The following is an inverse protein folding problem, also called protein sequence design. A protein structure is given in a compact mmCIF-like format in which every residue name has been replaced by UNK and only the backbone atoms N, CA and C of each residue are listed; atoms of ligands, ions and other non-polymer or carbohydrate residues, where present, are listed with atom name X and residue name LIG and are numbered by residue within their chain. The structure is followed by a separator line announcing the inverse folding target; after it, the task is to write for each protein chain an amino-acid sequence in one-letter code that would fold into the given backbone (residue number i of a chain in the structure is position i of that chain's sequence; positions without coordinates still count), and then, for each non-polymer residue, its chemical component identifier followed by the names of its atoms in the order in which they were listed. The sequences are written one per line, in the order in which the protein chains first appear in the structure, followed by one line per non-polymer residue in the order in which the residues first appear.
data_IF_915514491606
#
_entry.id   IF_915514491606
#
_cell.length_a   1.000
_cell.length_b   1.000
_cell.length_c   1.000
_cell.angle_alpha   90.00
_cell.angle_beta   90.00
_cell.angle_gamma   90.00
#
_symmetry.space_group_name_H-M   'P 1'
#
loop_
_entity.id
_entity.type
_entity.pdbx_description
1 polymer ?
#
# COMPACT_ATOMS: atom_id res chain seq x y z
N UNK A 1 15.01 56.41 7.13
CA UNK A 1 15.12 56.24 5.78
C UNK A 1 13.44 55.23 6.24
N UNK A 2 12.73 55.15 5.39
CA UNK A 2 11.76 54.95 5.16
C UNK A 2 11.65 53.76 4.15
N UNK A 3 11.42 52.10 4.54
CA UNK A 3 11.61 50.74 3.51
C UNK A 3 10.68 50.94 2.60
N UNK A 4 10.16 51.45 1.66
CA UNK A 4 9.69 50.84 0.96
C UNK A 4 9.60 49.14 0.54
N UNK A 5 8.11 48.51 1.23
CA UNK A 5 7.77 47.34 0.89
C UNK A 5 7.18 47.39 -0.49
N UNK A 6 8.01 46.54 -1.44
CA UNK A 6 7.03 45.98 -2.53
C UNK A 6 6.22 44.60 -2.08
N UNK A 7 5.04 45.03 -2.40
CA UNK A 7 4.11 44.32 -2.66
C UNK A 7 4.06 43.40 -3.99
N UNK A 8 4.11 42.06 -4.29
CA UNK A 8 4.45 41.01 -5.41
C UNK A 8 2.89 41.35 -6.03
N UNK A 9 2.64 41.61 -7.18
CA UNK A 9 1.88 41.53 -8.26
C UNK A 9 1.71 40.25 -8.98
N UNK A 10 0.61 39.20 -8.39
CA UNK A 10 0.21 38.18 -8.90
C UNK A 10 -1.35 37.58 -7.86
N UNK A 11 -2.35 38.24 -7.76
CA UNK A 11 -2.92 37.70 -8.09
C UNK A 11 -4.84 38.03 -9.00
N UNK A 12 -4.28 37.59 -10.10
CA UNK A 12 -5.31 38.08 -10.87
C UNK A 12 -5.73 36.81 -12.35
N UNK A 13 -5.37 35.43 -12.16
CA UNK A 13 -5.50 34.12 -12.76
C UNK A 13 -6.11 33.28 -12.85
N UNK A 14 -6.89 33.76 -11.61
CA UNK A 14 -7.88 31.71 -11.02
C UNK A 14 -9.36 32.34 -11.28
N UNK A 15 -10.06 33.11 -11.57
CA UNK A 15 -11.33 33.69 -11.57
C UNK A 15 -11.87 33.71 -12.63
N UNK A 16 -11.29 33.53 -13.95
CA UNK A 16 -12.24 32.85 -15.57
C UNK A 16 -12.53 32.15 -16.68
N UNK A 17 -13.04 31.09 -15.96
CA UNK A 17 -13.32 29.96 -16.30
C UNK A 17 -13.65 28.66 -16.31
N UNK A 18 -15.60 29.38 -15.71
CA UNK A 18 -16.43 28.88 -15.77
C UNK A 18 -18.03 29.87 -15.40
N UNK A 19 -18.16 30.33 -16.80
CA UNK A 19 -18.87 30.65 -17.22
C UNK A 19 -20.02 30.15 -18.25
N UNK A 20 -21.08 28.81 -18.00
CA UNK A 20 -21.70 28.54 -18.68
C UNK A 20 -23.14 29.44 -18.76
N UNK A 21 -23.11 30.32 -20.07
CA UNK A 21 -24.16 30.77 -20.42
C UNK A 21 -25.10 29.50 -21.13
N UNK A 22 -26.20 29.64 -20.59
CA UNK A 22 -27.34 28.79 -21.28
C UNK A 22 -29.05 28.93 -20.47
N UNK A 23 -29.31 29.73 -20.54
CA UNK A 23 -30.73 30.20 -20.80
C UNK A 23 -31.46 29.07 -21.60
N UNK A 24 -32.47 28.19 -20.70
CA UNK A 24 -33.54 27.30 -22.19
C UNK A 24 -34.46 26.55 -20.72
N UNK A 25 -35.54 27.30 -21.31
CA UNK A 25 -36.94 26.45 -20.78
C UNK A 25 -37.25 25.04 -20.31
N UNK A 26 -38.08 25.16 -19.25
CA UNK A 26 -38.92 24.11 -18.82
C UNK A 26 -39.73 23.50 -19.87
N UNK A 27 -39.36 22.13 -20.20
CA UNK A 27 -41.00 21.44 -20.34
C UNK A 27 -40.82 20.38 -19.68
N UNK A 28 -42.18 19.67 -19.56
CA UNK A 28 -42.60 18.84 -18.47
C UNK A 28 -42.56 17.08 -19.05
N UNK A 29 -42.87 16.22 -17.85
CA UNK A 29 -43.34 14.92 -18.36
C UNK A 29 -42.84 13.71 -18.12
N UNK A 30 -43.51 12.65 -17.64
CA UNK A 30 -42.73 11.07 -17.24
C UNK A 30 -42.43 9.97 -17.63
N UNK A 31 -41.13 9.38 -17.54
CA UNK A 31 -41.36 8.25 -18.56
C UNK A 31 -40.72 7.72 -17.02
N UNK A 32 -41.57 6.88 -16.25
CA UNK A 32 -41.03 5.25 -15.79
C UNK A 32 -41.16 4.65 -16.51
N UNK A 33 -39.78 3.83 -16.25
CA UNK A 33 -39.07 2.05 -16.88
C UNK A 33 -38.16 1.44 -15.64
N UNK A 34 -40.06 0.67 -15.32
CA UNK A 34 -39.54 -0.87 -14.56
C UNK A 34 -39.07 -1.53 -15.57
N UNK A 35 -37.53 -1.38 -14.75
CA UNK A 35 -37.09 -2.95 -14.95
C UNK A 35 -36.70 -3.87 -13.96
N UNK A 36 -38.23 -4.82 -13.73
CA UNK A 36 -38.41 -6.12 -13.11
C UNK A 36 -37.81 -7.19 -14.43
N UNK A 37 -36.74 -8.03 -13.78
CA UNK A 37 -36.84 -9.05 -14.25
C UNK A 37 -35.58 -9.91 -14.19
N UNK A 38 -35.58 -10.77 -13.79
CA UNK A 38 -34.39 -11.82 -13.55
C UNK A 38 -34.57 -12.51 -14.35
N UNK A 39 -33.53 -13.24 -15.26
CA UNK A 39 -33.48 -14.42 -15.97
C UNK A 39 -33.35 -15.52 -15.53
N UNK A 40 -34.74 -16.52 -15.12
CA UNK A 40 -34.17 -17.83 -14.89
C UNK A 40 -33.20 -19.02 -15.37
N UNK A 41 -32.68 -19.76 -14.59
CA UNK A 41 -31.73 -20.90 -15.06
C UNK A 41 -32.65 -21.76 -15.70
N UNK A 42 -32.19 -22.39 -16.82
CA UNK A 42 -32.63 -23.74 -17.78
C UNK A 42 -32.36 -24.90 -16.87
N UNK A 43 -33.53 -25.51 -15.96
CA UNK A 43 -33.16 -26.61 -15.49
C UNK A 43 -33.32 -27.97 -16.89
N UNK A 44 -32.14 -28.06 -17.61
CA UNK A 44 -32.28 -29.27 -18.73
C UNK A 44 -32.51 -30.59 -18.05
N UNK A 45 -33.70 -31.14 -17.86
CA UNK A 45 -34.86 -32.55 -17.55
C UNK A 45 -34.20 -33.34 -18.70
N UNK A 46 -33.65 -34.57 -18.73
CA UNK A 46 -33.16 -35.44 -19.13
C UNK A 46 -34.59 -36.37 -19.55
N UNK A 47 -35.29 -36.89 -20.20
CA UNK A 47 -35.88 -38.02 -20.36
C UNK A 47 -35.64 -39.38 -20.09
N UNK A 48 -35.75 -40.06 -18.90
CA UNK A 48 -35.73 -41.41 -18.85
C UNK A 48 -37.09 -42.05 -19.85
N UNK A 49 -36.80 -42.18 -21.36
CA UNK A 49 -37.42 -43.45 -22.01
C UNK A 49 -37.09 -44.77 -21.61
N UNK A 50 -39.00 -45.25 -21.42
CA UNK A 50 -39.67 -46.80 -21.31
C UNK A 50 -38.17 -47.63 -22.05
N UNK A 51 -38.10 -48.49 -21.12
CA UNK A 51 -37.69 -50.02 -21.40
C UNK A 51 -39.30 -50.77 -20.81
N UNK A 52 -40.29 -51.29 -22.01
CA UNK A 52 -40.49 -52.38 -22.03
C UNK A 52 -39.91 -53.49 -22.42
N UNK A 53 -40.55 -54.54 -21.84
CA UNK A 53 -40.89 -55.83 -22.44
C UNK A 53 -38.95 -56.44 -23.60
N UNK A 54 -38.84 -57.55 -22.18
CA UNK A 54 -38.45 -58.42 -23.40
C UNK A 54 -38.52 -59.44 -21.83
N UNK A 55 -39.52 -60.50 -21.99
CA UNK A 55 -39.88 -61.69 -21.02
C UNK A 55 -39.79 -62.84 -22.44
N UNK A 56 -38.70 -63.36 -21.86
CA UNK A 56 -38.28 -64.73 -22.48
C UNK A 56 -38.44 -65.89 -21.37
N UNK A 57 -38.89 -66.93 -21.74
CA UNK A 57 -38.91 -67.90 -20.76
C UNK A 57 -38.09 -68.58 -20.10
N UNK A 58 -38.38 -69.00 -18.95
CA UNK A 58 -37.48 -69.58 -17.89
C UNK A 58 -37.05 -70.97 -18.22
N UNK A 59 -36.28 -71.49 -18.12
CA UNK A 59 -35.58 -72.80 -18.26
C UNK A 59 -35.22 -73.03 -16.73
N UNK A 60 -36.25 -74.11 -16.41
CA UNK A 60 -35.63 -74.55 -15.24
C UNK A 60 -34.10 -75.79 -15.43
N UNK A 61 -33.31 -75.42 -15.12
CA UNK A 61 -31.99 -76.16 -14.71
C UNK A 61 -31.37 -76.00 -13.87
N UNK A 62 -31.68 -76.82 -12.73
CA UNK A 62 -30.51 -75.86 -11.44
C UNK A 62 -28.97 -75.67 -11.50
N UNK A 63 -28.88 -74.78 -11.33
CA UNK A 63 -26.82 -74.54 -11.15
C UNK A 63 -26.28 -75.70 -10.71
N UNK A 64 -25.42 -76.25 -11.66
CA UNK A 64 -24.18 -76.98 -10.84
C UNK A 64 -23.15 -76.22 -10.15
N UNK A 65 -23.33 -76.80 -9.11
CA UNK A 65 -22.40 -76.20 -8.09
C UNK A 65 -21.58 -76.22 -8.63
N UNK A 66 -20.34 -75.12 -8.90
CA UNK A 66 -19.01 -74.71 -9.52
C UNK A 66 -18.25 -74.67 -8.46
N UNK A 67 -17.16 -75.27 -7.82
CA UNK A 67 -16.31 -75.15 -6.77
C UNK A 67 -15.79 -73.58 -6.67
N UNK A 68 -16.20 -72.61 -6.07
CA UNK A 68 -15.72 -71.15 -5.96
C UNK A 68 -14.22 -71.60 -5.53
N UNK A 69 -13.50 -71.00 -6.31
CA UNK A 69 -11.62 -71.20 -5.33
C UNK A 69 -11.61 -70.21 -4.30
N UNK A 70 -10.81 -70.94 -3.54
CA UNK A 70 -10.87 -69.77 -2.28
C UNK A 70 -10.28 -68.51 -2.52
N UNK A 71 -10.44 -67.50 -2.73
CA UNK A 71 -9.51 -66.09 -2.08
C UNK A 71 -8.86 -66.35 -1.27
N UNK A 72 -7.14 -66.48 -1.42
CA UNK A 72 -6.54 -66.38 -0.12
C UNK A 72 -6.86 -65.52 0.21
N UNK A 73 -7.25 -65.36 1.76
CA UNK A 73 -7.22 -64.31 2.69
C UNK A 73 -5.95 -63.29 2.62
N UNK A 74 -5.39 -62.80 2.24
CA UNK A 74 -4.67 -61.39 2.78
C UNK A 74 -4.22 -61.45 4.21
N UNK A 75 -3.43 -61.91 4.73
CA UNK A 75 -3.89 -61.71 6.40
C UNK A 75 -3.25 -60.12 6.49
N UNK A 76 -4.10 -59.54 6.71
CA UNK A 76 -3.99 -58.35 7.68
C UNK A 76 -3.22 -58.06 8.50
N UNK A 77 -1.64 -57.40 8.03
CA UNK A 77 -0.36 -57.41 9.23
C UNK A 77 -0.93 -56.22 9.80
N UNK A 78 -0.86 -56.46 10.51
CA UNK A 78 -1.91 -55.13 11.90
C UNK A 78 -0.40 -53.93 11.86
N UNK A 79 -0.52 -53.18 12.09
CA UNK A 79 0.45 -51.80 11.66
C UNK A 79 1.29 -52.41 13.23
N UNK A 80 2.65 -51.84 13.18
CA UNK A 80 2.90 -52.11 14.16
C UNK A 80 3.21 -50.40 15.17
N UNK A 81 3.86 -50.85 16.65
CA UNK A 81 3.51 -48.89 17.04
C UNK A 81 4.67 -48.42 16.95
N UNK A 82 5.85 -49.01 16.27
CA UNK A 82 7.18 -48.35 15.41
C UNK A 82 6.58 -47.59 14.60
N UNK A 83 6.10 -48.11 13.69
CA UNK A 83 5.33 -47.93 12.35
C UNK A 83 4.78 -46.29 12.17
N UNK A 84 3.76 -46.05 13.31
CA UNK A 84 3.07 -45.80 13.59
C UNK A 84 3.64 -44.57 14.06
N UNK A 85 4.59 -44.63 15.16
CA UNK A 85 5.48 -43.46 15.49
C UNK A 85 6.56 -43.03 14.22
N UNK A 86 6.82 -43.96 13.35
CA UNK A 86 7.61 -43.39 12.55
C UNK A 86 6.89 -42.16 11.53
N UNK A 87 5.53 -42.45 11.50
CA UNK A 87 5.04 -41.92 10.63
C UNK A 87 4.51 -40.37 11.07
N UNK A 88 3.98 -40.87 12.38
CA UNK A 88 3.58 -39.36 13.02
C UNK A 88 4.99 -38.71 13.21
N UNK A 89 6.41 -38.99 13.59
CA UNK A 89 7.67 -38.14 13.86
C UNK A 89 8.09 -37.21 12.20
N UNK A 90 7.79 -38.27 10.89
CA UNK A 90 7.62 -37.54 9.52
C UNK A 90 6.55 -36.30 9.23
N UNK A 91 5.41 -36.43 10.08
CA UNK A 91 4.62 -35.69 9.42
C UNK A 91 4.67 -34.48 10.25
N UNK A 92 5.21 -34.66 11.79
CA UNK A 92 5.58 -33.59 12.51
C UNK A 92 7.11 -32.61 11.72
N UNK A 93 7.46 -33.59 11.06
CA UNK A 93 8.52 -33.13 10.19
C UNK A 93 8.89 -32.16 9.13
N UNK A 94 7.46 -33.04 8.28
CA UNK A 94 6.85 -31.80 7.35
C UNK A 94 6.11 -30.89 7.36
N UNK A 95 5.50 -30.76 9.06
CA UNK A 95 4.47 -30.00 9.19
C UNK A 95 5.66 -28.45 9.72
N UNK A 96 6.46 -28.63 10.53
CA UNK A 96 7.37 -27.91 10.49
C UNK A 96 8.33 -26.95 9.55
N UNK A 97 8.69 -27.98 8.54
CA UNK A 97 9.33 -27.06 7.65
C UNK A 97 7.78 -26.61 6.62
N UNK A 98 7.40 -26.97 6.39
CA UNK A 98 5.95 -26.08 5.57
C UNK A 98 5.63 -24.66 6.73
N UNK A 99 5.25 -24.75 7.90
CA UNK A 99 5.25 -23.53 8.48
C UNK A 99 5.84 -22.52 8.17
N UNK A 100 7.64 -22.77 8.44
CA UNK A 100 8.67 -21.91 8.33
C UNK A 100 8.44 -21.13 6.59
N UNK A 101 8.12 -21.98 5.65
CA UNK A 101 8.13 -21.79 4.28
C UNK A 101 6.79 -20.47 4.10
N UNK A 102 5.65 -20.75 4.88
CA UNK A 102 4.87 -19.83 4.89
C UNK A 102 4.76 -18.65 5.15
N UNK A 103 5.87 -18.16 6.04
CA UNK A 103 6.03 -16.94 6.70
C UNK A 103 6.67 -16.11 5.60
N UNK A 104 7.79 -16.98 4.88
CA UNK A 104 8.36 -15.86 4.48
C UNK A 104 7.77 -15.75 2.90
N UNK A 105 7.19 -16.13 2.44
CA UNK A 105 6.33 -16.19 1.36
C UNK A 105 5.46 -15.14 1.21
N UNK A 106 4.44 -15.05 2.72
CA UNK A 106 4.05 -13.61 3.07
C UNK A 106 4.65 -12.24 2.94
N UNK A 107 5.50 -12.37 3.80
CA UNK A 107 6.60 -11.27 3.84
C UNK A 107 7.00 -11.03 2.54
N UNK A 108 7.03 -11.81 1.61
CA UNK A 108 7.90 -11.32 0.08
C UNK A 108 6.79 -10.98 -0.33
N UNK A 109 5.58 -11.54 -0.83
CA UNK A 109 4.41 -11.06 -1.18
C UNK A 109 3.94 -9.86 -0.83
N UNK A 110 4.08 -9.27 1.07
CA UNK A 110 3.32 -7.96 0.72
C UNK A 110 4.67 -6.85 0.65
N UNK A 111 5.59 -7.12 0.48
CA UNK A 111 7.29 -6.10 0.25
C UNK A 111 6.56 -6.13 -1.71
N UNK A 112 5.94 -7.32 -2.27
CA UNK A 112 5.98 -6.81 -3.29
C UNK A 112 4.50 -5.78 -3.99
N UNK A 113 3.84 -6.09 -3.40
CA UNK A 113 2.75 -5.20 -3.78
C UNK A 113 3.24 -3.70 -2.91
N UNK A 114 3.75 -3.76 -2.03
CA UNK A 114 3.93 -2.74 -1.48
C UNK A 114 4.89 -1.28 -2.79
N UNK A 115 6.04 -2.15 -3.17
CA UNK A 115 6.59 -2.05 -4.79
C UNK A 115 5.95 -1.50 -5.62
N UNK A 116 4.75 -1.91 -5.65
CA UNK A 116 3.87 -2.16 -6.83
C UNK A 116 3.06 -0.50 -6.90
N UNK A 117 2.49 -0.65 -5.12
CA UNK A 117 1.80 0.62 -4.57
C UNK A 117 2.75 2.07 -5.55
N UNK A 118 4.27 1.79 -4.57
CA UNK A 118 4.70 2.80 -4.49
C UNK A 118 5.07 3.43 -6.33
N UNK A 119 5.44 2.70 -6.75
CA UNK A 119 5.08 2.90 -8.86
C UNK A 119 4.00 3.58 -9.25
N UNK A 120 3.34 2.83 -8.98
CA UNK A 120 1.53 3.93 -9.18
C UNK A 120 1.76 4.92 -8.53
N UNK A 121 2.23 5.22 -7.14
CA UNK A 121 2.41 6.48 -6.74
C UNK A 121 3.63 7.87 -7.16
N UNK A 122 4.18 6.79 -7.93
CA UNK A 122 5.08 7.70 -8.50
C UNK A 122 4.94 7.89 -9.76
N UNK A 123 4.36 7.23 -10.23
CA UNK A 123 3.55 7.15 -11.69
C UNK A 123 2.64 8.50 -11.55
N UNK A 124 1.76 8.73 -10.77
CA UNK A 124 0.81 10.02 -10.44
C UNK A 124 1.67 11.08 -10.00
N UNK A 125 2.80 10.60 -9.42
CA UNK A 125 3.39 12.23 -9.01
C UNK A 125 4.24 12.61 -10.28
N UNK A 126 4.78 11.84 -11.26
CA UNK A 126 5.33 12.14 -12.94
C UNK A 126 4.15 12.96 -13.54
N UNK A 127 2.91 12.54 -13.78
CA UNK A 127 2.14 12.67 -14.19
C UNK A 127 1.60 14.16 -13.89
N UNK A 128 1.44 14.36 -12.39
CA UNK A 128 1.72 16.24 -12.21
C UNK A 128 1.92 16.76 -12.85
N UNK A 129 3.77 15.76 -12.19
CA UNK A 129 4.72 17.18 -12.82
C UNK A 129 4.56 17.53 -14.63
N UNK A 130 4.34 16.27 -15.21
CA UNK A 130 3.91 16.62 -16.73
C UNK A 130 2.80 17.48 -16.74
N UNK A 131 1.70 17.77 -16.20
CA UNK A 131 0.42 18.49 -16.37
C UNK A 131 0.98 20.00 -15.95
N UNK A 132 1.75 19.81 -14.97
CA UNK A 132 1.99 21.15 -14.89
C UNK A 132 3.59 22.06 -15.05
N UNK A 133 3.91 21.93 -15.95
CA UNK A 133 5.11 21.97 -16.55
C UNK A 133 6.37 21.67 -16.16
N UNK A 134 6.58 20.68 -15.27
CA UNK A 134 7.67 19.99 -14.45
C UNK A 134 7.51 20.46 -13.07
N UNK A 135 6.82 20.68 -12.59
CA UNK A 135 6.31 21.26 -11.46
C UNK A 135 5.94 20.30 -10.24
N UNK A 136 6.51 19.65 -9.10
CA UNK A 136 6.79 19.03 -7.96
C UNK A 136 5.45 19.08 -7.59
N UNK A 137 4.91 18.14 -6.64
CA UNK A 137 3.78 18.43 -6.04
C UNK A 137 4.40 19.09 -4.74
N UNK A 138 2.96 20.15 -3.90
CA UNK A 138 3.60 20.29 -3.01
C UNK A 138 3.80 19.39 -1.68
N UNK A 139 4.49 19.94 -0.65
CA UNK A 139 4.68 18.82 0.27
C UNK A 139 5.04 19.48 1.54
N UNK A 140 4.67 20.70 2.03
CA UNK A 140 5.07 21.08 3.10
C UNK A 140 4.67 20.32 4.57
N UNK A 141 5.75 20.73 5.66
CA UNK A 141 5.65 20.07 7.23
C UNK A 141 4.50 20.38 7.49
N UNK A 142 3.28 21.62 7.36
CA UNK A 142 2.53 22.09 7.56
C UNK A 142 1.40 22.28 6.91
N UNK A 143 -0.14 21.73 7.57
CA UNK A 143 -0.88 22.18 6.42
C UNK A 143 -0.97 23.39 6.09
N UNK A 144 -0.35 23.76 4.60
CA UNK A 144 -0.51 24.76 4.06
C UNK A 144 -2.04 25.52 3.23
N UNK A 145 -2.50 26.42 3.60
CA UNK A 145 -3.84 26.93 2.54
C UNK A 145 -3.28 27.43 1.57
N UNK A 146 -2.10 27.89 1.33
CA UNK A 146 -1.58 27.92 -0.16
C UNK A 146 -1.34 26.86 -1.12
N UNK A 147 -1.21 25.96 -0.53
CA UNK A 147 -0.67 25.15 -1.98
C UNK A 147 -1.86 23.49 -1.60
N UNK A 148 -1.91 22.84 -3.19
CA UNK A 148 -2.95 21.50 -2.42
C UNK A 148 -1.50 20.51 -2.22
N UNK A 149 -1.55 19.91 -1.00
CA UNK A 149 -0.40 19.14 -0.89
C UNK A 149 -0.35 17.71 -1.38
N UNK A 150 0.38 17.07 -1.71
CA UNK A 150 0.71 15.21 -2.25
C UNK A 150 -0.59 14.86 -1.70
N UNK A 151 -0.45 14.72 -0.71
CA UNK A 151 -1.76 14.28 0.78
C UNK A 151 -1.68 15.10 1.43
N UNK A 152 -2.81 14.96 2.06
CA UNK A 152 -3.67 15.86 3.30
C UNK A 152 -3.93 14.66 4.78
N UNK A 153 -3.73 15.58 5.67
CA UNK A 153 -4.38 14.85 7.21
C UNK A 153 -2.93 14.75 8.07
N UNK A 154 -3.17 14.90 9.07
CA UNK A 154 -1.73 14.68 10.01
C UNK A 154 -2.08 13.21 11.14
N UNK A 155 -1.57 12.42 10.53
CA UNK A 155 -2.06 11.25 11.93
C UNK A 155 -1.30 10.77 12.92
N UNK A 156 -2.03 10.00 13.74
CA UNK A 156 -1.45 10.05 15.37
C UNK A 156 -1.84 8.43 15.70
N UNK A 157 -1.93 8.64 17.13
CA UNK A 157 -2.74 7.10 17.60
C UNK A 157 -4.15 7.55 18.63
N UNK A 158 -4.56 9.17 18.30
CA UNK A 158 -5.72 9.60 18.95
C UNK A 158 -6.94 9.00 18.04
N UNK A 159 -7.60 7.91 18.12
CA UNK A 159 -9.08 7.42 17.57
C UNK A 159 -10.16 8.30 17.27
N UNK A 160 -9.85 9.73 17.76
CA UNK A 160 -10.96 10.59 17.76
C UNK A 160 -10.12 11.82 16.91
N UNK A 161 -8.97 11.62 16.39
CA UNK A 161 -8.69 12.02 15.23
C UNK A 161 -9.44 11.52 13.91
N UNK A 162 -9.70 12.33 13.19
CA UNK A 162 -10.64 11.76 11.92
C UNK A 162 -9.52 11.58 10.42
N UNK A 163 -8.57 12.30 10.86
CA UNK A 163 -7.40 12.33 9.60
C UNK A 163 -7.14 11.33 9.53
N UNK A 164 -6.93 10.42 10.90
CA UNK A 164 -6.41 8.72 10.64
C UNK A 164 -7.40 7.62 9.65
N UNK A 165 -8.19 8.20 8.98
CA UNK A 165 -9.61 7.29 8.94
C UNK A 165 -9.84 8.03 7.37
N UNK A 166 -9.86 9.44 6.84
CA UNK A 166 -10.50 10.00 5.88
C UNK A 166 -9.39 10.19 4.58
N UNK A 167 -9.72 9.32 3.73
CA UNK A 167 -9.60 8.43 2.75
C UNK A 167 -9.11 9.63 1.46
N UNK A 168 -10.83 9.98 1.63
CA UNK A 168 -10.41 12.10 0.52
C UNK A 168 -9.33 12.89 0.76
N UNK A 169 -8.38 12.71 1.69
CA UNK A 169 -7.61 13.93 1.93
C UNK A 169 -6.58 12.77 1.22
N UNK A 170 -6.39 11.82 0.70
CA UNK A 170 -5.25 10.90 -0.19
C UNK A 170 -6.37 11.24 -2.05
N UNK A 171 -7.75 10.90 -2.04
CA UNK A 171 -8.06 10.73 -3.42
C UNK A 171 -9.26 11.63 -4.15
N UNK A 172 -9.77 12.58 -3.02
CA UNK A 172 -10.28 13.84 -3.72
C UNK A 172 -9.48 14.81 -4.17
N UNK A 173 -9.59 15.10 -5.49
CA UNK A 173 -8.52 16.74 -6.28
C UNK A 173 -8.70 17.57 -5.99
N UNK A 174 -9.63 17.90 -4.61
CA UNK A 174 -10.12 19.02 -3.76
C UNK A 174 -8.85 19.13 -2.93
N UNK A 175 -8.63 17.69 -2.45
CA UNK A 175 -7.83 17.52 -1.09
C UNK A 175 -6.55 17.53 -1.19
N UNK A 176 -6.15 16.74 -2.16
CA UNK A 176 -4.55 16.12 -3.05
C UNK A 176 -4.50 16.60 -3.69
N UNK A 177 -3.19 17.28 -4.01
CA UNK A 177 -2.35 16.87 -5.72
C UNK A 177 -2.75 15.37 -6.14
N UNK A 178 -2.76 14.25 -5.41
CA UNK A 178 -2.58 12.86 -5.60
C UNK A 178 -3.94 12.58 -6.09
N UNK A 179 -4.86 12.98 -5.30
CA UNK A 179 -5.87 12.51 -6.09
C UNK A 179 -6.80 12.79 -7.62
N UNK A 180 -5.87 13.80 -8.02
CA UNK A 180 -6.36 14.02 -9.80
C UNK A 180 -5.82 12.75 -10.39
N UNK A 181 -4.37 11.93 -10.13
CA UNK A 181 -4.43 10.61 -10.57
C UNK A 181 -4.90 9.20 -9.44
N UNK A 182 -4.41 9.25 -8.45
CA UNK A 182 -5.42 8.40 -7.46
C UNK A 182 -6.36 8.18 -7.34
N UNK A 183 -7.10 7.04 -7.56
CA UNK A 183 -8.81 7.33 -6.81
C UNK A 183 -8.87 5.98 -6.10
N UNK A 184 -7.93 5.33 -5.90
CA UNK A 184 -7.81 3.93 -5.04
C UNK A 184 -7.13 4.73 -3.26
N UNK A 185 -7.41 4.51 -2.48
CA UNK A 185 -7.06 4.80 -1.49
C UNK A 185 -6.06 3.85 -0.97
N UNK A 186 -5.97 2.55 -1.08
CA UNK A 186 -5.61 1.23 -0.35
C UNK A 186 -4.18 1.54 -0.95
N UNK A 187 -3.60 2.24 -2.07
CA UNK A 187 -2.58 2.10 -2.64
C UNK A 187 -1.87 3.32 -1.83
N UNK A 188 -2.07 4.05 -0.88
CA UNK A 188 -1.76 4.93 -0.01
C UNK A 188 -0.74 3.79 1.44
N UNK A 189 -0.80 3.00 1.34
CA UNK A 189 -0.77 2.02 2.31
C UNK A 189 -0.38 0.31 2.14
N UNK A 190 1.01 0.29 2.91
CA UNK A 190 2.04 -0.92 2.77
C UNK A 190 0.34 -1.78 3.71
N UNK A 191 0.77 -3.00 3.14
CA UNK A 191 -0.41 -4.19 3.46
C UNK A 191 0.51 -5.15 4.64
N UNK A 192 1.61 -4.66 5.01
CA UNK A 192 2.51 -5.04 6.06
C UNK A 192 2.52 -4.36 7.41
N UNK A 193 1.82 -2.88 7.23
CA UNK A 193 1.61 -1.89 8.49
C UNK A 193 0.20 -2.06 8.92
N UNK A 194 0.51 -3.02 9.85
CA UNK A 194 -0.88 -3.55 10.91
C UNK A 194 -1.17 -3.19 11.92
N UNK A 195 -0.71 -1.61 11.89
CA UNK A 195 -1.33 -1.10 13.07
C UNK A 195 -2.82 -0.64 13.02
N UNK A 196 -3.19 -1.01 14.07
CA UNK A 196 -4.72 -0.43 13.98
C UNK A 196 -5.24 0.37 15.18
N UNK A 197 -6.06 1.17 14.94
CA UNK A 197 -6.36 1.68 16.51
C UNK A 197 -8.14 1.14 16.44
N UNK A 198 -8.78 1.78 17.66
CA UNK A 198 -9.96 0.79 18.04
C UNK A 198 -10.76 1.85 18.12
N UNK A 199 -11.80 1.69 16.63
CA UNK A 199 -12.72 2.92 16.80
C UNK A 199 -14.15 2.71 17.24
N UNK A 200 -14.34 2.82 18.13
CA UNK A 200 -15.49 2.08 18.49
C UNK A 200 -15.94 0.41 18.81
N UNK A 201 -15.19 -0.30 19.06
CA UNK A 201 -14.99 -1.44 19.48
C UNK A 201 -14.45 -2.02 17.50
N UNK A 202 -14.10 -1.40 16.83
CA UNK A 202 -13.54 -1.96 14.94
C UNK A 202 -12.72 -1.91 15.21
N UNK A 203 -11.51 -2.41 14.79
CA UNK A 203 -9.94 -2.10 14.71
C UNK A 203 -10.35 -1.72 13.42
N UNK A 204 -9.56 -0.36 13.15
CA UNK A 204 -9.47 0.13 12.45
C UNK A 204 -7.95 0.84 12.05
N UNK A 205 -7.43 0.57 10.18
CA UNK A 205 -6.32 1.15 10.17
C UNK A 205 -6.48 2.24 9.40
N UNK A 206 -4.85 2.99 9.94
CA UNK A 206 -4.36 4.65 9.36
C UNK A 206 -4.78 4.34 7.72
N UNK A 207 -4.98 5.49 6.95
CA UNK A 207 -5.24 5.56 5.92
C UNK A 207 -3.83 5.78 5.27
N UNK A 208 -2.55 6.09 5.58
CA UNK A 208 -1.28 6.10 5.16
C UNK A 208 -0.48 5.68 5.90
N UNK A 209 0.93 4.95 4.71
CA UNK A 209 2.02 4.58 5.17
C UNK A 209 3.27 4.73 4.53
N UNK A 210 2.92 5.81 3.63
CA UNK A 210 4.02 6.60 2.93
C UNK A 210 4.24 7.78 3.03
N UNK A 211 5.31 8.51 2.97
CA UNK A 211 5.32 9.76 2.99
C UNK A 211 6.37 10.71 1.84
N UNK A 212 6.20 11.17 1.74
CA UNK A 212 7.09 12.53 0.29
C UNK A 212 8.34 13.18 1.31
N UNK A 213 9.47 12.72 0.18
CA UNK A 213 10.71 13.34 0.71
C UNK A 213 10.73 15.04 0.70
N UNK A 214 10.98 15.48 2.21
CA UNK A 214 11.00 16.79 2.74
C UNK A 214 11.55 17.45 1.80
N UNK A 215 12.56 17.33 1.02
CA UNK A 215 13.21 18.44 -0.21
C UNK A 215 12.05 18.14 -1.27
N UNK A 216 11.58 17.76 -1.84
CA UNK A 216 10.83 17.63 -3.09
C UNK A 216 9.45 18.27 -3.32
N UNK A 217 9.60 19.34 -3.37
CA UNK A 217 7.92 19.84 -3.82
C UNK A 217 8.17 21.82 -3.21
N UNK A 218 7.03 22.19 -2.66
CA UNK A 218 6.87 23.52 -1.76
C UNK A 218 6.86 23.10 -0.80
N UNK A 219 7.82 23.67 0.39
CA UNK A 219 7.26 23.62 1.88
C UNK A 219 8.79 23.62 2.32
N UNK A 220 9.83 23.93 1.63
CA UNK A 220 11.14 23.64 2.39
C UNK A 220 11.10 24.04 4.36
N UNK A 221 11.96 22.61 4.78
CA UNK A 221 12.28 22.83 6.29
C UNK A 221 13.34 23.54 6.45
N UNK A 222 13.31 24.28 7.46
CA UNK A 222 15.04 24.64 8.63
C UNK A 222 15.47 23.86 8.22
N UNK A 223 15.85 22.41 7.82
CA UNK A 223 17.19 20.93 7.47
C UNK A 223 17.28 21.80 5.97
N UNK A 224 16.72 22.60 4.76
CA UNK A 224 17.32 23.25 3.86
C UNK A 224 18.67 24.03 3.20
N UNK A 225 18.94 24.53 4.61
CA UNK A 225 20.25 25.39 4.77
C UNK A 225 21.57 24.62 3.64
N UNK A 226 21.90 25.38 2.56
CA UNK A 226 22.45 25.43 1.41
C UNK A 226 22.75 23.80 0.55
N UNK A 227 21.18 23.27 0.80
CA UNK A 227 20.90 22.17 0.15
C UNK A 227 19.67 22.29 -0.89
N UNK A 228 20.12 21.47 -1.90
CA UNK A 228 18.51 21.48 -2.91
C UNK A 228 17.08 21.53 -2.28
N UNK A 229 16.20 22.43 -2.64
CA UNK A 229 14.74 21.85 -2.53
C UNK A 229 14.16 21.57 -4.18
N UNK A 230 14.38 21.18 -4.08
CA UNK A 230 13.47 20.41 -5.82
C UNK A 230 12.10 21.11 -5.90
N UNK A 231 11.55 21.98 -6.46
CA UNK A 231 10.15 22.52 -6.91
C UNK A 231 10.06 21.77 -7.99
N UNK A 232 10.71 21.53 -9.10
CA UNK A 232 11.11 21.46 -10.49
C UNK A 232 11.30 19.45 -10.28
N UNK A 233 11.32 18.89 -11.34
CA UNK A 233 11.57 17.87 -12.15
C UNK A 233 12.87 17.89 -12.43
N UNK A 234 13.24 19.08 -12.83
CA UNK A 234 14.70 19.84 -13.43
C UNK A 234 15.73 19.53 -12.81
N UNK A 235 15.22 19.67 -11.22
CA UNK A 235 16.19 20.33 -10.20
C UNK A 235 16.64 18.66 -9.44
N UNK A 236 15.87 17.76 -9.89
CA UNK A 236 16.45 16.70 -9.06
C UNK A 236 17.49 16.11 -9.21
N UNK A 237 18.44 16.46 -9.67
CA UNK A 237 20.25 16.21 -10.38
C UNK A 237 20.43 14.85 -10.73
N UNK A 238 19.76 13.54 -9.91
CA UNK A 238 20.31 12.72 -9.93
C UNK A 238 18.70 11.84 -9.72
N UNK A 239 17.81 12.03 -10.36
CA UNK A 239 16.61 11.11 -10.62
C UNK A 239 16.50 9.61 -9.84
N UNK A 240 17.16 9.25 -10.74
CA UNK A 240 17.81 7.21 -10.10
C UNK A 240 18.15 7.21 -8.54
N UNK A 241 18.22 8.15 -8.17
CA UNK A 241 19.26 8.09 -6.51
C UNK A 241 18.01 8.92 -5.73
N UNK A 242 17.60 10.29 -5.80
CA UNK A 242 16.71 10.88 -4.97
C UNK A 242 15.48 10.03 -4.90
N UNK A 243 15.07 9.91 -3.24
CA UNK A 243 13.61 9.16 -3.18
C UNK A 243 12.64 10.51 -3.24
N UNK A 244 11.48 9.66 -3.84
CA UNK A 244 10.26 10.83 -4.17
C UNK A 244 9.26 10.59 -2.73
N UNK A 245 8.86 9.03 -2.47
CA UNK A 245 8.40 8.40 -1.59
C UNK A 245 8.78 7.08 -0.71
N UNK A 246 8.60 7.08 0.33
CA UNK A 246 9.32 5.89 1.33
C UNK A 246 7.87 5.35 1.89
N UNK A 247 7.98 4.40 2.62
CA UNK A 247 7.81 3.62 3.94
C UNK A 247 8.05 4.40 5.19
N UNK A 248 7.20 5.04 5.55
CA UNK A 248 7.41 5.21 7.38
C UNK A 248 6.94 4.75 8.46
N UNK A 249 7.91 4.45 9.13
CA UNK A 249 7.52 4.00 10.21
C UNK A 249 6.40 4.67 11.00
N UNK A 250 5.39 3.48 11.49
CA UNK A 250 3.99 3.94 12.11
C UNK A 250 4.43 4.85 13.42
N UNK A 251 5.21 4.72 13.96
CA UNK A 251 5.72 6.00 15.53
C UNK A 251 5.89 7.47 15.12
N UNK A 252 6.64 7.44 13.72
CA UNK A 252 6.95 8.46 13.35
C UNK A 252 6.04 9.39 11.97
N UNK A 253 5.45 8.55 11.41
CA UNK A 253 4.35 8.70 10.67
C UNK A 253 3.42 10.06 10.77
N UNK A 254 3.26 11.52 10.76
CA UNK A 254 2.56 12.42 10.94
C UNK A 254 1.78 13.05 9.77
N UNK A 255 2.33 13.94 9.42
CA UNK A 255 1.87 14.87 8.12
C UNK A 255 2.31 14.47 6.59
N UNK A 256 2.83 14.53 5.71
CA UNK A 256 2.93 13.75 4.69
C UNK A 256 4.37 13.98 4.44
N UNK A 257 5.27 14.55 5.19
CA UNK A 257 6.82 14.60 4.57
C UNK A 257 7.88 13.51 5.40
N UNK A 258 8.37 13.31 4.95
CA UNK A 258 9.73 12.57 5.26
C UNK A 258 10.76 13.66 5.30
N UNK A 259 11.31 13.74 6.98
CA UNK A 259 12.97 14.71 6.98
C UNK A 259 13.54 13.93 7.22
N UNK A 260 15.01 14.24 6.73
CA UNK A 260 15.95 13.74 6.99
C UNK A 260 16.96 15.36 7.44
N UNK A 261 17.83 15.16 8.07
CA UNK A 261 18.59 16.38 8.64
C UNK A 261 19.50 15.85 7.82
N UNK A 262 19.98 16.53 6.26
CA UNK A 262 21.24 16.32 5.70
C UNK A 262 22.12 17.23 5.93
N UNK A 263 22.29 18.33 6.51
CA UNK A 263 23.28 19.10 7.33
C UNK A 263 23.93 18.51 8.35
N UNK A 264 23.38 17.58 8.99
CA UNK A 264 24.76 16.79 10.04
C UNK A 264 25.30 16.48 9.56
N UNK A 265 26.41 16.06 10.58
CA UNK A 265 28.19 15.56 9.87
C UNK A 265 27.47 14.05 10.52
N UNK A 266 28.04 12.57 9.82
CA UNK A 266 27.97 11.60 10.48
C UNK A 266 28.10 11.57 12.15
N UNK A 267 28.98 11.66 12.65
CA UNK A 267 29.20 11.80 14.07
C UNK A 267 27.79 12.32 15.24
N UNK A 268 27.53 13.38 14.66
CA UNK A 268 26.38 14.25 15.07
C UNK A 268 24.57 13.66 14.49
N UNK A 269 24.86 12.57 13.86
CA UNK A 269 23.39 12.23 13.01
C UNK A 269 22.34 11.79 13.49
N UNK A 270 21.34 11.95 13.16
CA UNK A 270 19.95 11.54 14.02
C UNK A 270 18.97 11.47 13.45
N UNK A 271 17.97 10.80 13.20
CA UNK A 271 16.41 10.34 12.47
C UNK A 271 15.67 12.14 12.86
N UNK A 272 15.28 12.82 11.55
CA UNK A 272 13.87 13.39 12.06
C UNK A 272 12.57 13.01 11.88
N UNK A 273 12.98 12.17 10.88
CA UNK A 273 11.51 11.03 10.62
C UNK A 273 12.15 9.69 10.41
N UNK A 274 11.36 8.70 10.98
CA UNK A 274 12.16 7.53 11.09
C UNK A 274 11.62 6.21 9.74
N UNK A 275 12.28 5.69 8.76
CA UNK A 275 11.60 5.14 8.16
C UNK A 275 11.46 3.72 8.46
N UNK A 276 10.16 2.61 8.15
CA UNK A 276 9.79 2.02 8.44
C UNK A 276 10.50 0.74 7.76
N UNK A 277 10.38 -0.61 8.78
CA UNK A 277 11.12 -1.89 8.47
C UNK A 277 10.51 -2.40 8.34
N UNK A 278 8.93 -2.65 7.71
CA UNK A 278 8.00 -3.43 7.57
C UNK A 278 8.70 -4.69 7.12
N UNK A 279 9.31 -5.00 6.27
CA UNK A 279 9.65 -6.18 5.20
C UNK A 279 11.09 -6.17 5.57
N UNK A 280 10.69 -7.71 6.47
CA UNK A 280 11.96 -8.11 7.03
C UNK A 280 12.70 -7.17 7.55
N UNK A 281 12.73 -6.03 7.94
CA UNK A 281 14.35 -5.22 8.71
C UNK A 281 14.29 -4.26 7.55
N UNK A 282 13.68 -3.85 6.34
CA UNK A 282 13.85 -2.84 5.32
C UNK A 282 12.45 -1.98 4.92
N UNK A 283 12.64 -1.25 4.23
CA UNK A 283 11.09 -0.63 3.48
C UNK A 283 11.82 -0.15 1.84
N UNK A 284 10.63 -0.08 1.35
CA UNK A 284 10.50 -0.03 0.17
C UNK A 284 10.35 1.99 -0.46
N UNK A 285 11.35 2.26 -1.10
CA UNK A 285 11.53 3.40 -1.64
C UNK A 285 10.91 3.85 -3.31
N UNK A 286 9.90 4.93 -3.44
CA UNK A 286 10.23 5.32 -5.05
C UNK A 286 10.95 6.21 -5.36
N UNK A 287 12.08 6.29 -6.65
CA UNK A 287 12.31 6.97 -6.85
C UNK A 287 12.50 8.01 -7.85
N UNK A 288 12.68 8.86 -8.28
CA UNK A 288 12.61 10.40 -8.89
C UNK A 288 12.01 9.99 -10.19
N UNK A 289 13.03 8.85 -11.10
CA UNK A 289 12.57 8.62 -12.62
C UNK A 289 11.96 7.43 -12.70
N UNK A 290 10.51 7.10 -11.33
CA UNK A 290 9.98 6.33 -11.08
C UNK A 290 10.08 5.11 -10.72
N UNK A 291 11.35 4.06 -10.67
CA UNK A 291 11.51 2.94 -10.27
C UNK A 291 11.40 2.90 -9.08
N UNK A 292 11.14 1.57 -8.50
CA UNK A 292 10.57 1.84 -6.84
C UNK A 292 11.80 0.22 -6.07
N UNK A 293 12.35 0.73 -5.34
CA UNK A 293 13.43 -0.56 -4.84
C UNK A 293 13.29 -0.79 -3.41
N UNK A 294 13.37 -1.67 -2.62
CA UNK A 294 14.03 -2.03 -1.47
C UNK A 294 15.16 -1.91 -1.04
N UNK A 295 15.41 -1.28 0.42
CA UNK A 295 16.61 -0.90 0.81
C UNK A 295 16.14 -1.64 2.34
N UNK A 296 17.35 -2.93 2.43
CA UNK A 296 17.76 -3.43 3.75
C UNK A 296 18.62 -2.21 4.57
N UNK A 297 18.05 -2.22 5.54
CA UNK A 297 18.41 -1.31 6.82
C UNK A 297 19.92 -2.20 7.83
N UNK A 298 20.99 -1.63 7.96
CA UNK A 298 22.06 -2.10 8.22
C UNK A 298 22.45 -2.04 9.84
N UNK A 299 21.56 -0.84 10.15
CA UNK A 299 21.85 -0.38 11.94
C UNK A 299 20.58 -1.18 12.48
N UNK A 300 20.88 -1.39 13.47
CA UNK A 300 19.19 -2.02 14.43
C UNK A 300 18.83 -0.67 14.79
N UNK A 301 19.20 0.77 15.07
CA UNK A 301 18.55 1.66 15.16
C UNK A 301 17.70 2.54 14.41
N UNK A 302 17.33 1.76 12.82
CA UNK A 302 16.73 1.92 11.86
C UNK A 302 15.52 1.82 12.28
N UNK A 303 15.69 0.62 13.11
CA UNK A 303 14.05 -0.40 13.02
C UNK A 303 13.91 -0.63 14.43
N UNK A 304 13.27 0.38 14.81
CA UNK A 304 13.34 0.49 16.27
C UNK A 304 11.72 -0.38 16.26
N UNK A 305 11.28 -1.30 17.29
CA UNK A 305 10.09 -1.75 17.50
C UNK A 305 8.57 -0.34 17.40
N UNK A 306 7.68 -0.54 17.29
CA UNK A 306 6.36 -0.23 17.15
C UNK A 306 5.91 0.39 18.85
N UNK A 307 5.89 1.55 19.37
CA UNK A 307 5.63 1.30 20.77
C UNK A 307 4.29 2.36 21.03
N UNK A 308 3.72 2.48 19.55
CA UNK A 308 1.85 3.29 19.62
C UNK A 308 2.18 4.65 20.41
N UNK A 309 3.58 5.46 20.25
CA UNK A 309 3.64 6.55 20.59
C UNK A 309 4.29 6.98 19.80
N UNK A 310 4.24 8.50 19.76
CA UNK A 310 5.03 9.42 18.57
C UNK A 310 6.38 9.16 19.13
N UNK A 311 7.45 9.07 18.04
CA UNK A 311 8.62 8.97 18.28
C UNK A 311 9.08 10.51 18.10
N UNK A 312 9.97 10.83 19.41
CA UNK A 312 11.49 11.52 19.64
C UNK A 312 12.26 11.57 18.04
N UNK A 313 12.59 12.42 17.97
CA UNK A 313 14.05 12.23 17.06
C UNK A 313 15.19 11.48 18.03
N UNK A 314 15.88 11.01 17.27
CA UNK A 314 16.77 10.01 18.39
C UNK A 314 17.92 10.24 17.34
N UNK A 315 19.24 10.12 18.71
CA UNK A 315 20.56 10.63 18.39
C UNK A 315 21.17 9.07 17.23
N UNK A 316 21.51 8.99 16.30
CA UNK A 316 22.56 8.19 15.86
C UNK A 316 23.30 7.93 14.89
N UNK A 317 24.67 8.52 16.04
CA UNK A 317 25.87 8.73 15.18
C UNK A 317 26.38 7.30 14.94
N UNK A 318 27.20 7.98 13.66
CA UNK A 318 28.11 7.29 12.44
C UNK A 318 26.78 5.77 12.14
N UNK A 319 25.59 5.95 12.20
CA UNK A 319 24.51 5.13 11.64
C UNK A 319 24.65 5.32 9.94
N UNK A 320 25.06 3.98 9.34
CA UNK A 320 25.16 3.95 7.64
C UNK A 320 23.85 4.22 6.80
N UNK A 321 22.19 3.89 7.19
CA UNK A 321 21.55 4.25 6.78
C UNK A 321 20.85 5.75 6.82
N UNK A 322 21.59 6.17 8.17
CA UNK A 322 20.96 7.62 8.11
C UNK A 322 22.10 8.84 6.59
N UNK A 323 23.28 7.94 6.78
CA UNK A 323 23.98 8.73 5.51
C UNK A 323 23.70 8.35 4.56
N UNK A 324 23.16 6.96 4.34
CA UNK A 324 21.87 6.62 3.01
C UNK A 324 21.15 7.67 2.61
N UNK A 325 20.06 7.87 3.36
CA UNK A 325 19.11 8.31 3.36
C UNK A 325 19.52 9.93 2.68
N UNK A 326 20.11 10.39 3.73
CA UNK A 326 20.92 12.18 3.39
C UNK A 326 21.33 12.27 2.04
N UNK A 327 22.08 11.08 1.50
CA UNK A 327 22.75 11.20 0.00
C UNK A 327 21.22 11.49 -0.84
N UNK A 328 20.04 10.51 -0.40
CA UNK A 328 19.35 10.22 -1.40
C UNK A 328 18.23 11.41 -0.82
N UNK A 329 18.01 11.95 0.01
CA UNK A 329 17.16 12.92 0.16
C UNK A 329 17.26 14.16 -0.81
N UNK A 330 18.75 14.87 -0.66
CA UNK A 330 18.75 15.79 -1.38
C UNK A 330 20.54 16.38 -1.72
N UNK A 331 21.05 16.86 -2.17
CA UNK A 331 22.15 17.60 -2.55
C UNK A 331 22.54 18.80 -2.08
N UNK A 332 24.00 19.34 -2.35
CA UNK A 332 24.35 20.68 -2.28
C UNK A 332 24.39 20.59 -3.67
N UNK A 333 23.94 22.29 -4.33
CA UNK A 333 23.83 22.56 -5.58
C UNK A 333 25.52 23.18 -6.66
#
# INVERSE_FOLDING_TARGET
MKARIIKPASQKIFANRFRLSGTGNLAQGPHRASWSQSPESPQDACPISSLDSFAGPISDKPPRAGLIPAVPRAGLRGFTLVELLVVLAMGALLTLITATSLGHSQTSTDRNVCLSNLRQLSLAWQMYADDYSGSCMANPATVSSSYLNWARGVLDYNVANADNFNTSYLTNPISAAMGLYVRSPTLFRCPADLITLNRSGVPSLRVRSYSMNGYVGQGASAYSAGYQVMTSTTQLGHPERTFILLEEHSDSINDGSFFVDVQMTSAAARFVDIPAAFHSGGANLAMGDGHAEYWQWMDPRTMPPVTMGMVVPATSPNNPDVARLQKAASFRP
#
